data_IF_299732392625
#
_entry.id   IF_299732392625
#
_cell.length_a   1.000
_cell.length_b   1.000
_cell.length_c   1.000
_cell.angle_alpha   90.00
_cell.angle_beta   90.00
_cell.angle_gamma   90.00
#
_symmetry.space_group_name_H-M   'P 1'
#
loop_
_entity.id
_entity.type
_entity.pdbx_description
1 polymer ?
#
# COMPACT_ATOMS: atom_id res chain seq x y z
N UNK A 1 84.33 -16.66 11.33
CA UNK A 1 83.39 -17.49 11.67
C UNK A 1 82.21 -16.59 12.47
N UNK A 2 81.02 -16.68 11.56
CA UNK A 2 79.97 -17.65 12.06
C UNK A 2 79.55 -17.47 12.93
N UNK A 3 78.39 -16.97 13.66
CA UNK A 3 76.93 -17.55 12.57
C UNK A 3 75.86 -16.91 13.62
N UNK A 4 74.27 -16.93 12.34
CA UNK A 4 73.61 -16.79 12.95
C UNK A 4 72.63 -15.54 13.89
N UNK A 5 71.87 -15.11 13.41
CA UNK A 5 70.98 -14.96 12.35
C UNK A 5 69.57 -15.18 13.54
N UNK A 6 68.24 -14.35 13.80
CA UNK A 6 67.16 -15.12 14.28
C UNK A 6 66.64 -13.79 13.99
N UNK A 7 66.10 -12.79 13.29
CA UNK A 7 64.98 -12.51 12.90
C UNK A 7 63.72 -12.85 13.42
N UNK A 8 63.00 -11.57 13.64
CA UNK A 8 61.45 -11.78 14.15
C UNK A 8 60.84 -10.46 13.41
N UNK A 9 60.37 -11.02 12.24
CA UNK A 9 59.57 -9.66 11.21
C UNK A 9 58.12 -10.09 11.49
N UNK A 10 58.34 -8.14 12.03
CA UNK A 10 57.00 -8.06 12.55
C UNK A 10 56.05 -7.30 10.80
N UNK A 11 55.19 -8.21 10.29
CA UNK A 11 54.38 -8.00 9.61
C UNK A 11 53.16 -7.36 10.13
N UNK A 12 53.44 -5.90 9.99
CA UNK A 12 52.07 -5.05 10.54
C UNK A 12 50.75 -4.94 9.42
N UNK A 13 50.33 -6.39 9.26
CA UNK A 13 48.88 -6.21 8.87
C UNK A 13 47.93 -4.87 8.75
N UNK A 14 47.99 -4.43 7.83
CA UNK A 14 47.44 -3.07 7.96
C UNK A 14 45.95 -3.55 7.10
N UNK A 15 44.88 -4.16 8.20
CA UNK A 15 43.78 -4.26 7.34
C UNK A 15 43.28 -3.11 7.09
N UNK A 16 42.84 -2.71 5.87
CA UNK A 16 42.05 -1.43 5.39
C UNK A 16 40.30 -2.24 5.65
N UNK A 17 40.04 -1.73 5.99
CA UNK A 17 38.43 -1.35 6.24
C UNK A 17 38.13 -1.07 4.94
N UNK A 18 37.73 -1.89 4.13
CA UNK A 18 37.28 -1.72 2.44
C UNK A 18 35.66 -0.73 3.47
N UNK A 19 35.86 0.51 3.45
CA UNK A 19 34.02 0.70 3.63
C UNK A 19 33.33 0.45 2.15
N UNK A 20 32.69 -0.54 2.21
CA UNK A 20 31.91 -1.00 1.18
C UNK A 20 30.70 0.50 1.29
N UNK A 21 30.32 0.83 0.17
CA UNK A 21 29.47 2.14 0.43
C UNK A 21 28.63 1.54 0.33
N UNK A 22 27.63 0.82 1.37
CA UNK A 22 26.16 1.03 1.50
C UNK A 22 25.56 1.81 0.38
N UNK A 23 25.43 1.27 -0.85
CA UNK A 23 24.65 1.87 -1.90
C UNK A 23 23.01 2.36 -0.50
N UNK A 24 23.28 3.57 -0.40
CA UNK A 24 22.06 4.00 -0.23
C UNK A 24 21.68 4.12 -1.50
N UNK A 25 20.34 3.10 -1.72
CA UNK A 25 19.34 3.27 -2.93
C UNK A 25 18.42 4.62 -2.19
N UNK A 26 19.37 5.76 -2.88
CA UNK A 26 18.36 6.76 -3.03
C UNK A 26 17.11 6.17 -3.52
N UNK A 27 15.79 6.40 -2.25
CA UNK A 27 14.57 6.02 -2.85
C UNK A 27 14.50 6.93 -3.99
N UNK A 28 14.38 6.59 -5.13
CA UNK A 28 13.88 6.79 -6.20
C UNK A 28 12.81 6.42 -6.25
N UNK A 29 12.22 6.57 -5.11
CA UNK A 29 10.62 5.83 -5.72
C UNK A 29 9.93 7.62 -6.41
N UNK A 30 10.64 7.81 -6.85
CA UNK A 30 10.12 8.56 -8.54
C UNK A 30 9.97 6.88 -9.13
N UNK A 31 9.09 6.34 -8.18
CA UNK A 31 8.25 5.18 -9.03
C UNK A 31 7.47 6.15 -9.97
N UNK A 32 7.68 6.22 -11.60
CA UNK A 32 6.89 7.20 -12.27
C UNK A 32 5.22 6.47 -12.26
N UNK A 33 4.61 7.08 -11.32
CA UNK A 33 3.37 6.71 -11.23
C UNK A 33 2.77 6.88 -12.35
N UNK A 34 2.90 5.52 -13.14
CA UNK A 34 2.18 5.54 -14.56
C UNK A 34 0.49 5.42 -14.00
N UNK A 35 0.07 6.76 -14.08
CA UNK A 35 -1.15 7.07 -14.64
C UNK A 35 -2.60 6.32 -14.61
N UNK A 36 -2.40 5.25 -13.74
CA UNK A 36 -3.52 5.11 -12.90
C UNK A 36 -4.13 4.63 -11.46
N UNK A 37 -4.00 6.33 -11.51
CA UNK A 37 -4.78 6.55 -9.89
C UNK A 37 -6.34 5.84 -9.89
N UNK A 38 -6.11 5.63 -8.53
CA UNK A 38 -7.80 4.95 -8.12
C UNK A 38 -8.69 5.97 -8.28
N UNK A 39 -7.78 7.24 -7.90
CA UNK A 39 -9.49 8.73 -8.84
C UNK A 39 -9.61 8.83 -10.10
N UNK A 40 -8.48 8.32 -10.78
CA UNK A 40 -8.73 8.25 -12.41
C UNK A 40 -10.06 7.25 -12.80
N UNK A 41 -9.36 6.19 -12.01
CA UNK A 41 -10.44 4.48 -12.09
C UNK A 41 -12.06 5.09 -11.67
N UNK A 42 -12.11 6.07 -10.35
CA UNK A 42 -13.52 6.16 -10.11
C UNK A 42 -14.08 7.52 -10.82
N UNK A 43 -12.90 7.73 -11.40
CA UNK A 43 -13.96 9.03 -12.48
C UNK A 43 -14.07 8.25 -13.50
N UNK A 44 -13.26 7.85 -14.55
CA UNK A 44 -14.04 7.03 -15.22
C UNK A 44 -14.84 6.33 -15.44
N UNK A 45 -15.48 5.41 -14.04
CA UNK A 45 -16.17 4.58 -14.13
C UNK A 45 -17.90 5.41 -14.02
N UNK A 46 -17.79 6.55 -13.07
CA UNK A 46 -18.79 7.51 -13.02
C UNK A 46 -18.98 8.22 -14.20
N UNK A 47 -18.11 8.80 -15.06
CA UNK A 47 -18.52 9.10 -16.18
C UNK A 47 -19.24 8.04 -16.97
N UNK A 48 -18.57 6.69 -17.59
CA UNK A 48 -18.97 6.02 -17.85
C UNK A 48 -20.90 5.61 -17.34
N UNK A 49 -21.34 6.00 -16.21
CA UNK A 49 -22.38 6.32 -15.39
C UNK A 49 -23.17 7.22 -15.70
N UNK A 50 -22.66 8.20 -17.13
CA UNK A 50 -23.29 9.08 -16.93
C UNK A 50 -23.14 10.35 -16.58
N UNK A 51 -22.35 10.24 -15.45
CA UNK A 51 -21.78 11.70 -14.75
C UNK A 51 -21.15 12.36 -15.75
N UNK A 52 -20.99 13.85 -15.89
CA UNK A 52 -19.89 14.72 -16.64
C UNK A 52 -18.83 14.28 -15.93
N UNK A 53 -17.62 14.90 -17.14
CA UNK A 53 -16.34 14.06 -16.66
C UNK A 53 -15.79 15.19 -15.75
N UNK A 54 -16.01 16.59 -15.98
CA UNK A 54 -15.33 17.11 -14.48
C UNK A 54 -16.08 17.36 -13.13
N UNK A 55 -17.28 16.84 -12.85
CA UNK A 55 -17.79 16.61 -12.35
C UNK A 55 -17.23 15.15 -11.34
N UNK A 56 -17.20 14.42 -12.38
CA UNK A 56 -16.44 12.74 -11.80
C UNK A 56 -15.21 12.88 -11.05
N UNK A 57 -14.26 13.77 -11.66
CA UNK A 57 -12.87 14.39 -11.53
C UNK A 57 -13.52 14.77 -10.02
N UNK A 58 -13.91 15.57 -9.96
CA UNK A 58 -14.01 16.26 -8.19
C UNK A 58 -14.72 15.52 -7.30
N UNK A 59 -15.68 14.48 -7.58
CA UNK A 59 -15.83 13.83 -7.03
C UNK A 59 -15.07 12.91 -6.57
N UNK A 60 -14.10 11.91 -7.60
CA UNK A 60 -13.55 10.79 -7.03
C UNK A 60 -12.45 11.36 -6.16
N UNK A 61 -12.08 12.96 -6.29
CA UNK A 61 -10.62 13.49 -5.31
C UNK A 61 -10.84 13.25 -4.02
N UNK A 62 -12.34 13.59 -3.62
CA UNK A 62 -12.62 14.08 -2.62
C UNK A 62 -13.39 12.56 -1.42
N UNK A 63 -12.81 11.70 -1.63
CA UNK A 63 -13.87 9.83 -1.28
C UNK A 63 -12.44 9.86 -0.57
N UNK A 64 -11.21 10.02 -0.13
CA UNK A 64 -10.49 9.47 0.61
C UNK A 64 -10.33 10.26 1.46
N UNK A 65 -10.19 9.68 3.04
CA UNK A 65 -9.62 10.48 3.84
C UNK A 65 -8.56 10.52 4.78
N UNK A 66 -7.51 9.91 3.64
CA UNK A 66 -6.07 9.72 3.64
C UNK A 66 -5.31 10.03 2.02
N UNK A 67 -4.30 10.77 2.11
CA UNK A 67 -3.53 10.61 1.05
C UNK A 67 -3.86 9.29 -0.13
N UNK A 68 -3.81 9.87 -1.51
CA UNK A 68 -3.85 9.03 -2.53
C UNK A 68 -2.92 7.41 -2.31
N UNK A 69 -1.80 7.81 -2.18
CA UNK A 69 -0.61 6.96 -2.17
C UNK A 69 -0.95 6.05 -0.83
N UNK A 70 -1.07 6.41 0.27
CA UNK A 70 -1.18 5.86 1.22
C UNK A 70 -2.80 4.71 1.09
N UNK A 71 -3.81 5.55 0.43
CA UNK A 71 -4.94 4.91 -0.01
C UNK A 71 -4.85 3.45 -0.93
N UNK A 72 -4.13 3.68 -1.54
CA UNK A 72 -3.86 2.71 -2.32
C UNK A 72 -2.73 1.67 -1.61
N UNK A 73 -1.86 1.77 -0.99
CA UNK A 73 -1.23 1.35 -0.11
C UNK A 73 -2.39 0.49 0.53
N UNK A 74 -3.37 0.94 1.59
CA UNK A 74 -4.31 0.34 2.19
C UNK A 74 -4.97 -1.07 1.45
N UNK A 75 -5.34 -0.66 0.45
CA UNK A 75 -6.37 -1.25 -0.54
C UNK A 75 -5.47 -2.32 -1.26
N UNK A 76 -4.09 -2.09 -1.65
CA UNK A 76 -3.53 -4.00 -1.64
C UNK A 76 -3.01 -4.35 -0.35
N UNK A 77 -3.69 -3.94 0.64
CA UNK A 77 -3.56 -4.80 1.57
C UNK A 77 -4.63 -6.02 1.42
N UNK A 78 -6.00 -5.23 1.31
CA UNK A 78 -7.13 -5.86 1.14
C UNK A 78 -7.23 -6.44 -0.01
N UNK A 79 -6.19 -6.12 -1.18
CA UNK A 79 -6.63 -7.53 -2.73
C UNK A 79 -5.91 -8.57 -2.70
N UNK A 80 -4.59 -8.11 -1.33
CA UNK A 80 -3.91 -9.71 -1.13
C UNK A 80 -4.40 -10.07 -0.16
N UNK A 81 -4.60 -9.86 1.08
CA UNK A 81 -5.34 -10.18 2.55
C UNK A 81 -6.69 -10.86 2.38
N UNK A 82 -7.64 -10.63 0.79
CA UNK A 82 -9.06 -10.92 0.89
C UNK A 82 -9.31 -11.50 -0.32
N UNK A 83 -9.13 -12.76 -0.59
CA UNK A 83 -9.09 -13.42 -1.90
C UNK A 83 -10.20 -13.74 -2.72
N UNK A 84 -11.56 -13.02 -1.42
CA UNK A 84 -13.35 -13.09 -2.41
C UNK A 84 -13.68 -11.76 -2.83
N UNK A 85 -12.51 -10.62 -2.76
CA UNK A 85 -12.82 -9.62 -3.51
C UNK A 85 -11.88 -8.87 -4.90
N UNK A 86 -12.72 -9.15 -5.94
CA UNK A 86 -11.77 -8.72 -7.02
C UNK A 86 -12.08 -7.34 -7.38
N UNK A 87 -10.67 -6.80 -8.07
CA UNK A 87 -10.47 -5.55 -8.30
C UNK A 87 -11.73 -4.87 -8.74
N UNK A 88 -12.02 -5.30 -9.80
CA UNK A 88 -13.39 -4.83 -10.31
C UNK A 88 -14.06 -4.54 -9.16
N UNK A 89 -15.04 -5.43 -8.47
CA UNK A 89 -16.04 -4.92 -7.69
C UNK A 89 -15.61 -3.98 -6.13
N UNK A 90 -14.31 -3.84 -5.94
CA UNK A 90 -13.81 -2.96 -5.20
C UNK A 90 -14.01 -1.69 -6.08
N UNK A 91 -13.46 -1.62 -7.69
CA UNK A 91 -13.68 -0.24 -8.02
C UNK A 91 -14.99 0.24 -8.13
N UNK A 92 -15.92 -0.71 -8.48
CA UNK A 92 -17.43 -0.60 -7.88
C UNK A 92 -17.78 -0.07 -7.17
N UNK A 93 -17.43 -0.65 -6.09
CA UNK A 93 -17.63 0.00 -4.38
C UNK A 93 -17.34 1.04 -4.47
N UNK A 94 -16.11 1.44 -4.76
CA UNK A 94 -15.42 2.99 -4.06
C UNK A 94 -16.25 3.99 -5.55
N UNK A 95 -16.47 3.49 -6.34
CA UNK A 95 -17.36 4.68 -7.19
C UNK A 95 -18.90 4.78 -6.63
N UNK A 96 -19.47 4.17 -6.52
CA UNK A 96 -20.95 4.57 -5.86
C UNK A 96 -20.62 4.61 -4.56
N UNK A 97 -19.67 4.10 -3.42
CA UNK A 97 -19.00 5.84 -2.31
C UNK A 97 -18.91 7.11 -2.48
N UNK A 98 -18.31 6.91 -4.10
CA UNK A 98 -18.26 8.41 -4.30
C UNK A 98 -19.12 8.97 -4.77
N UNK A 99 -19.57 8.65 -5.26
CA UNK A 99 -21.28 9.44 -6.01
C UNK A 99 -22.32 9.71 -4.88
N UNK A 100 -22.22 8.87 -3.52
CA UNK A 100 -22.91 8.81 -2.46
C UNK A 100 -22.28 9.83 -1.54
N UNK A 101 -21.38 10.61 -1.84
CA UNK A 101 -19.81 11.45 -1.30
C UNK A 101 -20.18 11.05 0.20
N UNK A 102 -19.61 9.65 -0.03
CA UNK A 102 -19.46 8.68 1.43
C UNK A 102 -17.94 8.24 1.42
N UNK A 103 -17.05 8.78 2.54
CA UNK A 103 -15.63 8.60 2.75
C UNK A 103 -15.71 6.90 3.32
N UNK A 104 -14.74 6.66 2.48
CA UNK A 104 -13.88 5.23 2.74
C UNK A 104 -13.00 4.74 3.54
N UNK A 105 -13.09 4.30 4.88
CA UNK A 105 -12.07 4.03 5.59
C UNK A 105 -11.92 2.32 5.75
N UNK A 106 -10.29 2.43 5.39
CA UNK A 106 -9.77 1.13 5.26
C UNK A 106 -8.91 0.16 6.66
N UNK A 107 -8.98 1.73 7.36
CA UNK A 107 -8.32 1.11 8.62
C UNK A 107 -9.32 0.47 9.56
N UNK A 108 -10.61 0.94 9.40
CA UNK A 108 -11.87 0.04 10.01
C UNK A 108 -12.26 -0.91 9.77
N UNK A 109 -12.06 -2.16 10.81
CA UNK A 109 -12.54 -3.48 10.81
C UNK A 109 -13.94 -3.78 10.42
N UNK A 110 -15.04 -2.49 11.24
CA UNK A 110 -16.06 -2.61 11.18
C UNK A 110 -16.53 -2.22 9.32
N UNK A 111 -15.55 -1.06 9.08
CA UNK A 111 -16.25 -0.77 8.02
C UNK A 111 -15.71 -2.07 6.50
N UNK A 112 -14.52 -2.47 7.23
CA UNK A 112 -13.99 -3.47 5.84
C UNK A 112 -15.40 -4.62 5.95
N UNK A 113 -15.48 -5.17 7.09
CA UNK A 113 -16.89 -6.18 7.19
C UNK A 113 -17.88 -5.46 6.46
N UNK A 114 -18.40 -4.72 6.88
CA UNK A 114 -19.55 -3.81 5.97
C UNK A 114 -19.32 -3.52 4.41
N UNK A 115 -18.51 -3.29 4.30
CA UNK A 115 -17.91 -3.18 2.77
C UNK A 115 -18.07 -4.75 2.17
N UNK A 116 -17.50 -5.59 2.16
CA UNK A 116 -17.55 -6.81 1.73
C UNK A 116 -19.02 -7.75 1.87
N UNK A 117 -19.48 -7.16 2.87
CA UNK A 117 -20.97 -7.72 2.87
C UNK A 117 -22.03 -6.95 2.03
N UNK A 118 -21.60 -5.79 1.99
CA UNK A 118 -22.64 -5.02 0.96
C UNK A 118 -22.51 -5.46 -0.99
N UNK A 119 -21.11 -5.86 -1.25
CA UNK A 119 -20.13 -6.23 -2.10
C UNK A 119 -20.77 -7.93 -2.28
N UNK A 120 -20.68 -8.43 -1.00
CA UNK A 120 -21.01 -9.86 -1.71
C UNK A 120 -22.33 -10.34 -1.53
N UNK A 121 -23.23 -9.86 -0.51
CA UNK A 121 -24.42 -10.29 0.05
C UNK A 121 -24.35 -11.34 0.84
N UNK A 122 -23.21 -12.01 1.34
CA UNK A 122 -23.00 -13.24 1.99
C UNK A 122 -22.20 -12.94 3.31
N UNK A 123 -22.70 -14.04 3.88
CA UNK A 123 -22.38 -13.65 5.68
C UNK A 123 -20.48 -14.58 5.69
N UNK A 124 -19.67 -13.63 6.24
CA UNK A 124 -18.35 -13.82 6.46
C UNK A 124 -18.28 -15.05 7.81
N UNK A 125 -17.48 -16.25 7.40
CA UNK A 125 -16.99 -16.77 7.68
C UNK A 125 -15.97 -16.23 8.69
N UNK A 126 -15.64 -17.30 10.23
CA UNK A 126 -14.75 -17.02 10.87
C UNK A 126 -13.22 -16.74 10.34
N UNK A 127 -12.69 -17.69 9.46
CA UNK A 127 -11.74 -17.27 8.57
C UNK A 127 -11.52 -15.75 7.80
N UNK A 128 -13.14 -15.46 7.41
CA UNK A 128 -12.64 -13.91 6.39
C UNK A 128 -12.67 -13.03 7.55
N UNK A 129 -13.10 -12.76 8.72
CA UNK A 129 -13.29 -12.04 9.77
C UNK A 129 -12.28 -11.85 10.50
N UNK A 130 -10.59 -12.75 10.51
CA UNK A 130 -10.17 -12.85 11.33
C UNK A 130 -8.82 -12.24 10.16
N UNK A 131 -8.76 -12.96 8.70
CA UNK A 131 -8.51 -11.83 7.54
C UNK A 131 -8.52 -10.46 7.74
N UNK A 132 -10.12 -10.01 7.53
CA UNK A 132 -9.77 -8.69 7.47
C UNK A 132 -9.80 -7.77 9.16
N UNK A 133 -9.65 -8.39 10.34
CA UNK A 133 -9.07 -7.77 11.18
C UNK A 133 -7.67 -7.63 11.05
N UNK A 134 -6.93 -8.66 10.45
CA UNK A 134 -5.10 -8.70 10.40
C UNK A 134 -5.06 -7.35 9.40
N UNK A 135 -6.07 -7.33 8.45
CA UNK A 135 -6.03 -6.34 7.54
C UNK A 135 -6.45 -4.72 7.91
N UNK A 136 -7.36 -4.94 8.49
CA UNK A 136 -7.87 -3.27 9.67
C UNK A 136 -6.27 -3.03 10.18
N UNK A 137 -5.63 -4.02 10.91
CA UNK A 137 -4.55 -3.77 12.04
C UNK A 137 -3.28 -3.33 11.54
N UNK A 138 -2.96 -3.78 10.03
CA UNK A 138 -2.06 -3.12 8.97
C UNK A 138 -2.18 -1.65 8.60
N UNK A 139 -3.90 -1.69 7.91
CA UNK A 139 -4.21 -0.53 7.44
C UNK A 139 -4.02 0.67 8.71
N UNK A 140 -4.26 0.09 9.79
CA UNK A 140 -4.07 1.24 11.26
C UNK A 140 -2.80 1.85 11.51
N UNK A 141 -1.90 0.63 11.36
CA UNK A 141 -0.53 1.35 11.34
C UNK A 141 -0.08 2.31 10.55
N UNK A 142 -0.61 1.76 8.91
CA UNK A 142 -0.22 3.02 8.27
C UNK A 142 -0.83 4.02 8.51
N UNK A 143 -1.95 4.50 8.85
CA UNK A 143 -2.91 5.64 9.16
C UNK A 143 -2.19 6.41 10.45
N UNK A 144 -1.66 5.34 10.97
CA UNK A 144 -0.61 6.22 12.56
C UNK A 144 0.76 6.82 12.23
N UNK A 145 1.35 6.39 10.92
CA UNK A 145 2.39 6.68 10.34
C UNK A 145 3.84 6.05 10.73
N UNK A 146 3.46 4.39 11.14
CA UNK A 146 3.77 3.63 11.33
C UNK A 146 5.23 2.63 10.35
N UNK A 147 5.55 3.46 8.99
CA UNK A 147 6.26 2.86 8.11
C UNK A 147 7.63 3.35 7.89
#
# INVERSE_FOLDING_TARGET
MNTNQNILSSVLLASSLTLTPIVTTSLTASTQFRVNSISNSISKNLHRRGIDEDISKKIANNIFTVDEELFALMLQNLQHGCDKLTRSEIMDFLSTQALLSKNVNLDSYSYLVNMIYQIKHKALTKKDLKSLNTIATKNSLYAQGWF
#
